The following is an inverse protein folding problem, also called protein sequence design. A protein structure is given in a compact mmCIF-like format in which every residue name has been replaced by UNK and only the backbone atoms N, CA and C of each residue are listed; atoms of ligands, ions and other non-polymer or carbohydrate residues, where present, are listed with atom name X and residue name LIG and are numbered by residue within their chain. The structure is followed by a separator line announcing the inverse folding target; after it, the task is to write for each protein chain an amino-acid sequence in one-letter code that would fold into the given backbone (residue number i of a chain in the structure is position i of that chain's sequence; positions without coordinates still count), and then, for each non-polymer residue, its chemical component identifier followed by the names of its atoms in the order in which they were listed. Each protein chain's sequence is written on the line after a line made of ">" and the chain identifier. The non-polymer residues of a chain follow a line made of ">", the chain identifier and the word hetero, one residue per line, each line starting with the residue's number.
data_IF_598105940921
#
_entry.id   IF_598105940921
#
_cell.length_a   1.000
_cell.length_b   1.000
_cell.length_c   1.000
_cell.angle_alpha   90.00
_cell.angle_beta   90.00
_cell.angle_gamma   90.00
#
_symmetry.space_group_name_H-M   'P 1'
#
loop_
_entity.id
_entity.type
_entity.pdbx_description
1 polymer ?
#
# COMPACT_ATOMS: atom_id res chain seq x y z
N UNK A 1 9.16 -36.36 -17.18
CA UNK A 1 7.97 -35.62 -18.47
C UNK A 1 7.06 -34.67 -17.98
N UNK A 2 7.31 -33.56 -17.90
CA UNK A 2 6.05 -32.20 -17.39
C UNK A 2 4.71 -32.72 -18.54
N UNK A 3 3.66 -32.17 -17.62
CA UNK A 3 2.46 -32.46 -18.61
C UNK A 3 2.02 -30.77 -18.50
N UNK A 4 2.23 -30.11 -19.95
CA UNK A 4 1.72 -28.99 -20.11
C UNK A 4 0.23 -28.72 -20.29
N UNK A 5 -0.35 -28.34 -19.13
CA UNK A 5 -1.64 -27.77 -18.90
C UNK A 5 -2.05 -26.45 -19.45
N UNK A 6 -2.88 -25.91 -20.53
CA UNK A 6 -3.45 -24.65 -20.47
C UNK A 6 -4.47 -24.21 -19.80
N UNK A 7 -4.39 -23.37 -18.99
CA UNK A 7 -5.76 -22.82 -18.54
C UNK A 7 -6.11 -21.52 -19.45
N UNK A 8 -7.56 -21.81 -19.42
CA UNK A 8 -7.90 -20.47 -20.68
C UNK A 8 -8.12 -19.57 -19.49
N UNK A 9 -7.95 -17.83 -20.26
CA UNK A 9 -8.22 -17.27 -19.57
C UNK A 9 -9.75 -16.76 -19.04
N UNK A 10 -10.27 -16.17 -17.57
CA UNK A 10 -11.33 -16.22 -17.35
C UNK A 10 -12.12 -15.35 -18.55
N UNK A 11 -13.69 -15.40 -18.40
CA UNK A 11 -14.51 -14.66 -19.51
C UNK A 11 -14.98 -13.08 -18.27
N UNK A 12 -15.07 -11.79 -19.25
CA UNK A 12 -15.69 -10.90 -18.25
C UNK A 12 -16.34 -11.14 -16.99
N UNK A 13 -17.56 -12.35 -16.98
CA UNK A 13 -18.66 -12.39 -16.46
C UNK A 13 -18.14 -13.52 -15.11
N UNK A 14 -17.16 -14.35 -15.33
CA UNK A 14 -16.79 -14.99 -14.42
C UNK A 14 -15.40 -13.74 -13.68
N UNK A 15 -14.90 -13.31 -14.43
CA UNK A 15 -13.57 -12.47 -13.26
C UNK A 15 -14.82 -11.09 -12.73
N UNK A 16 -16.23 -10.40 -12.75
CA UNK A 16 -16.95 -9.70 -12.24
C UNK A 16 -17.09 -10.77 -10.84
N UNK A 17 -17.82 -12.16 -11.80
CA UNK A 17 -18.15 -13.00 -10.12
C UNK A 17 -17.62 -13.22 -9.21
N UNK A 18 -16.46 -13.39 -9.40
CA UNK A 18 -14.89 -13.44 -8.35
C UNK A 18 -14.80 -12.58 -8.06
N UNK A 19 -14.70 -11.14 -8.29
CA UNK A 19 -14.75 -9.71 -7.50
C UNK A 19 -15.80 -9.71 -6.77
N UNK A 20 -17.21 -10.36 -7.15
CA UNK A 20 -18.08 -10.03 -6.13
C UNK A 20 -18.09 -10.89 -4.94
N UNK A 21 -17.62 -12.30 -5.48
CA UNK A 21 -17.67 -13.38 -4.31
C UNK A 21 -16.35 -12.88 -3.50
N UNK A 22 -15.38 -12.63 -3.79
CA UNK A 22 -13.89 -11.94 -3.05
C UNK A 22 -14.31 -10.73 -1.84
N UNK A 23 -15.11 -9.54 -2.62
CA UNK A 23 -15.01 -8.58 -2.07
C UNK A 23 -16.68 -8.23 -1.48
N UNK A 24 -17.90 -8.47 -1.78
CA UNK A 24 -18.89 -8.59 -1.24
C UNK A 24 -19.65 -7.68 -1.52
N UNK A 25 -18.98 -6.42 -2.75
CA UNK A 25 -19.47 -5.31 -3.03
C UNK A 25 -20.68 -5.55 -4.37
N UNK A 26 -21.13 -4.98 -4.36
CA UNK A 26 -22.53 -5.39 -5.39
C UNK A 26 -21.67 -4.64 -6.77
N UNK A 27 -21.97 -5.76 -7.88
CA UNK A 27 -21.58 -5.31 -8.87
C UNK A 27 -21.87 -3.52 -9.47
N UNK A 28 -23.11 -2.99 -9.39
CA UNK A 28 -23.66 -1.58 -9.93
C UNK A 28 -22.72 -0.97 -8.91
N UNK A 29 -22.10 -0.92 -7.93
CA UNK A 29 -20.94 0.11 -7.40
C UNK A 29 -19.34 0.13 -8.32
N UNK A 30 -19.24 -0.89 -8.87
CA UNK A 30 -17.83 -1.46 -9.39
C UNK A 30 -17.74 -0.78 -11.11
N UNK A 31 -19.45 -0.51 -11.36
CA UNK A 31 -19.66 -0.36 -13.14
C UNK A 31 -18.50 0.90 -13.72
N UNK A 32 -18.36 1.78 -12.75
CA UNK A 32 -17.12 2.91 -13.03
C UNK A 32 -16.11 2.34 -13.52
N UNK A 33 -15.56 1.57 -12.71
CA UNK A 33 -14.27 0.54 -12.16
C UNK A 33 -14.20 -0.10 -13.21
N UNK A 34 -15.38 -1.20 -13.75
CA UNK A 34 -15.27 -2.07 -14.84
C UNK A 34 -15.09 -1.44 -16.58
N UNK A 35 -15.58 -0.12 -16.49
CA UNK A 35 -15.83 0.63 -17.67
C UNK A 35 -14.37 1.19 -17.75
N UNK A 36 -13.50 1.68 -16.99
CA UNK A 36 -12.22 1.64 -17.27
C UNK A 36 -11.02 0.94 -17.20
N UNK A 37 -11.29 -0.10 -16.52
CA UNK A 37 -10.50 -1.57 -16.56
C UNK A 37 -10.74 -1.84 -18.00
N UNK A 38 -11.92 -1.67 -18.36
CA UNK A 38 -12.00 -2.63 -20.02
C UNK A 38 -11.66 -1.76 -21.21
N UNK A 39 -11.83 -0.33 -20.88
CA UNK A 39 -11.01 0.80 -21.70
C UNK A 39 -9.63 0.54 -21.70
N UNK A 40 -8.78 0.69 -20.44
CA UNK A 40 -7.86 0.61 -20.09
C UNK A 40 -7.11 -0.84 -20.74
N UNK A 41 -7.48 -1.92 -20.51
CA UNK A 41 -7.18 -3.13 -21.31
C UNK A 41 -6.98 -3.56 -22.79
N UNK A 42 -8.21 -2.58 -23.58
CA UNK A 42 -8.15 -2.82 -24.86
C UNK A 42 -6.86 -1.34 -25.25
N UNK A 43 -6.99 -0.27 -25.09
CA UNK A 43 -5.82 0.42 -25.35
C UNK A 43 -4.33 0.04 -24.75
N UNK A 44 -4.53 -0.42 -23.59
CA UNK A 44 -2.74 -1.31 -23.25
C UNK A 44 -2.52 -2.26 -23.70
N UNK A 45 -3.41 -2.80 -25.65
CA UNK A 45 -2.75 -3.63 -26.18
C UNK A 45 -2.68 -3.53 -27.84
N UNK A 46 -2.92 -1.93 -27.76
CA UNK A 46 -2.03 -1.06 -28.65
C UNK A 46 -1.41 -0.80 -29.13
N UNK A 47 -0.16 -0.80 -29.18
CA UNK A 47 1.25 -0.64 -29.04
C UNK A 47 1.92 0.70 -29.48
N UNK A 48 0.48 1.51 -30.33
CA UNK A 48 0.39 2.93 -30.57
C UNK A 48 0.72 3.28 -29.22
N UNK A 49 -0.23 3.46 -28.49
CA UNK A 49 -0.57 4.56 -26.97
C UNK A 49 0.25 4.14 -25.68
N UNK A 50 1.94 3.63 -26.12
CA UNK A 50 2.33 3.92 -25.14
C UNK A 50 1.93 3.61 -24.02
N UNK A 51 1.11 2.30 -23.21
CA UNK A 51 0.80 1.94 -22.40
C UNK A 51 1.02 1.14 -21.78
N UNK A 52 1.74 0.42 -23.12
CA UNK A 52 2.79 -0.98 -22.64
C UNK A 52 4.07 -0.90 -21.43
N UNK A 53 4.12 0.13 -21.48
CA UNK A 53 5.16 0.66 -20.02
C UNK A 53 4.59 0.89 -18.65
N UNK A 54 3.40 0.95 -18.72
CA UNK A 54 2.35 1.03 -17.85
C UNK A 54 1.85 -0.63 -16.68
N UNK A 55 1.43 -0.62 -16.08
CA UNK A 55 1.33 -1.98 -15.44
C UNK A 55 0.01 -2.77 -15.69
N UNK A 56 0.31 -3.81 -15.85
CA UNK A 56 -1.08 -4.61 -16.27
C UNK A 56 -2.25 -4.52 -15.57
N UNK A 57 -3.77 -4.58 -15.83
CA UNK A 57 -4.58 -4.40 -14.86
C UNK A 57 -5.38 -6.01 -14.80
N UNK A 58 -4.76 -6.01 -13.68
CA UNK A 58 -5.20 -7.78 -13.25
C UNK A 58 -6.56 -7.92 -12.31
N UNK A 59 -7.08 -9.37 -12.26
CA UNK A 59 -8.34 -9.62 -11.51
C UNK A 59 -7.63 -9.29 -9.94
N UNK A 60 -6.35 -9.67 -9.14
CA UNK A 60 -5.74 -9.81 -8.03
C UNK A 60 -6.15 -7.76 -7.37
N UNK A 61 -6.12 -7.11 -8.82
CA UNK A 61 -5.72 -5.62 -8.52
C UNK A 61 -7.37 -5.05 -8.59
N UNK A 62 -8.07 -5.65 -8.84
CA UNK A 62 -9.50 -5.56 -8.53
C UNK A 62 -10.08 -6.02 -7.56
N UNK A 63 -9.97 -7.03 -7.34
CA UNK A 63 -10.07 -7.23 -5.59
C UNK A 63 -9.65 -6.84 -4.84
N UNK A 64 -8.33 -5.97 -4.84
CA UNK A 64 -8.17 -5.27 -3.37
C UNK A 64 -8.85 -3.37 -3.66
N UNK A 65 -9.30 -3.18 -5.19
CA UNK A 65 -9.79 -1.90 -4.99
C UNK A 65 -11.51 -2.03 -4.67
N UNK A 66 -12.05 -3.47 -4.70
CA UNK A 66 -13.17 -3.77 -4.41
C UNK A 66 -13.30 -3.83 -3.15
N UNK A 67 -12.10 -4.41 -2.01
CA UNK A 67 -12.24 -4.74 -0.73
C UNK A 67 -12.07 -3.47 -0.46
N UNK A 68 -11.53 -2.60 -0.85
CA UNK A 68 -11.01 -1.23 0.06
C UNK A 68 -12.59 -0.74 -0.55
N UNK A 69 -13.29 -0.62 -1.75
CA UNK A 69 -14.58 0.20 -2.21
C UNK A 69 -15.81 -0.58 -0.65
N UNK A 70 -15.68 -1.43 -0.56
CA UNK A 70 -16.27 -2.03 0.53
C UNK A 70 -16.28 -1.58 1.95
N UNK A 71 -15.01 -1.48 1.91
CA UNK A 71 -14.95 -0.78 3.27
C UNK A 71 -15.01 0.73 3.45
N UNK A 72 -15.04 1.43 2.64
CA UNK A 72 -14.83 2.61 2.28
C UNK A 72 -14.94 3.00 1.48
N UNK A 73 -16.61 2.88 1.47
CA UNK A 73 -17.75 3.71 -0.04
C UNK A 73 -17.08 4.58 -0.71
N UNK A 74 -16.93 5.70 0.32
CA UNK A 74 -16.14 7.57 0.21
C UNK A 74 -15.52 7.46 -0.91
N UNK A 75 -14.22 6.60 -0.33
CA UNK A 75 -12.96 6.47 -0.71
C UNK A 75 -13.00 7.45 -2.41
N UNK A 76 -11.82 7.85 -2.41
CA UNK A 76 -11.53 8.60 -4.18
C UNK A 76 -11.60 7.69 -4.53
N UNK A 77 -12.11 7.24 -5.38
CA UNK A 77 -11.64 6.23 -6.74
C UNK A 77 -10.81 6.18 -7.76
N UNK A 78 -10.79 7.73 -8.27
CA UNK A 78 -9.88 8.36 -9.28
C UNK A 78 -8.70 8.17 -8.44
N UNK A 79 -8.29 8.37 -7.36
CA UNK A 79 -7.05 8.98 -6.80
C UNK A 79 -6.61 7.57 -6.29
N UNK A 80 -7.60 6.36 -5.86
CA UNK A 80 -7.00 4.46 -5.71
C UNK A 80 -6.71 4.33 -6.94
N UNK A 81 -7.44 4.58 -8.22
CA UNK A 81 -7.21 3.53 -9.68
C UNK A 81 -5.65 4.37 -9.94
N UNK A 82 -5.16 5.90 -9.91
CA UNK A 82 -4.40 6.37 -10.42
C UNK A 82 -3.49 6.27 -9.36
N UNK A 83 -3.02 5.85 -8.48
CA UNK A 83 -1.95 5.41 -7.24
C UNK A 83 -1.94 3.68 -7.78
N UNK A 84 -3.34 3.19 -8.25
CA UNK A 84 -2.67 1.47 -8.54
C UNK A 84 -2.05 1.09 -9.45
N UNK A 85 -1.90 2.57 -10.96
CA UNK A 85 -1.23 2.62 -11.60
C UNK A 85 0.05 3.10 -11.52
N UNK A 86 0.39 2.96 -10.91
CA UNK A 86 1.50 4.19 -10.33
C UNK A 86 1.97 5.35 -11.14
N UNK A 87 0.94 5.78 -11.78
CA UNK A 87 0.69 7.31 -12.47
C UNK A 87 1.86 8.36 -11.89
N UNK A 88 1.60 8.37 -10.80
CA UNK A 88 2.75 9.56 -10.67
C UNK A 88 4.30 9.22 -11.06
N UNK A 89 4.75 8.49 -11.29
CA UNK A 89 6.14 7.15 -11.85
C UNK A 89 6.00 7.46 -13.16
N UNK A 90 4.94 7.27 -13.98
CA UNK A 90 4.99 7.16 -15.70
C UNK A 90 4.88 8.85 -15.92
N UNK A 91 5.65 8.64 -17.57
CA UNK A 91 6.13 9.70 -18.24
C UNK A 91 4.61 10.66 -18.67
N UNK A 92 4.79 11.65 -18.25
CA UNK A 92 3.62 12.75 -18.41
C UNK A 92 2.46 12.30 -19.43
N UNK A 93 3.17 11.91 -20.81
CA UNK A 93 1.92 11.85 -22.11
C UNK A 93 1.58 10.13 -21.58
N UNK A 94 2.11 9.13 -21.13
CA UNK A 94 1.11 8.13 -20.42
C UNK A 94 0.04 8.39 -19.10
N UNK A 95 0.28 9.39 -18.53
CA UNK A 95 -0.39 9.61 -17.23
C UNK A 95 -1.66 10.14 -17.83
N UNK A 96 -1.51 11.27 -18.38
CA UNK A 96 -2.42 12.29 -19.25
C UNK A 96 -3.06 11.00 -19.48
N UNK A 97 -2.88 9.99 -20.66
CA UNK A 97 -3.68 8.78 -21.21
C UNK A 97 -4.88 8.61 -19.95
N UNK A 98 -4.18 8.10 -18.83
CA UNK A 98 -4.71 7.55 -17.96
C UNK A 98 -5.49 8.29 -17.59
N UNK A 99 -5.45 9.45 -17.13
CA UNK A 99 -5.92 10.86 -16.33
C UNK A 99 -7.37 10.38 -17.49
N UNK A 100 -7.48 10.72 -18.66
CA UNK A 100 -8.29 11.78 -19.93
C UNK A 100 -9.27 10.17 -19.96
N UNK A 101 -8.87 8.81 -19.61
CA UNK A 101 -9.52 7.34 -19.64
C UNK A 101 -10.37 7.50 -18.60
N UNK A 102 -10.11 7.71 -17.15
CA UNK A 102 -10.83 8.30 -16.38
C UNK A 102 -11.88 9.00 -16.27
N UNK A 103 -11.33 10.04 -16.77
CA UNK A 103 -12.43 11.05 -17.37
C UNK A 103 -13.52 10.80 -18.07
N UNK A 104 -13.30 10.23 -19.03
CA UNK A 104 -14.71 9.60 -20.06
C UNK A 104 -14.91 8.37 -19.81
N UNK A 105 -14.70 7.88 -18.46
CA UNK A 105 -15.83 7.09 -17.61
C UNK A 105 -16.24 7.76 -16.53
N UNK A 106 -16.13 8.78 -16.50
CA UNK A 106 -16.80 9.71 -15.38
C UNK A 106 -16.65 9.83 -13.83
N UNK A 107 -14.93 8.89 -13.99
CA UNK A 107 -14.64 8.92 -12.51
C UNK A 107 -13.73 10.39 -12.28
N UNK A 108 -13.84 11.25 -11.59
CA UNK A 108 -13.33 12.43 -11.47
C UNK A 108 -12.56 12.44 -9.97
N UNK A 109 -11.16 13.29 -10.14
CA UNK A 109 -10.72 13.28 -8.79
C UNK A 109 -12.09 14.48 -8.03
N UNK A 110 -12.35 14.04 -6.55
CA UNK A 110 -13.03 14.68 -5.94
C UNK A 110 -12.93 16.25 -5.56
N UNK A 111 -13.38 16.76 -6.05
CA UNK A 111 -13.21 18.28 -5.60
C UNK A 111 -12.66 19.23 -6.85
N UNK A 112 -12.90 18.65 -8.25
CA UNK A 112 -11.95 19.20 -9.61
C UNK A 112 -13.56 19.61 -10.16
N UNK A 113 -13.55 21.29 -10.02
CA UNK A 113 -13.90 21.58 -11.49
C UNK A 113 -13.05 21.98 -12.31
N UNK A 114 -13.03 20.89 -13.29
CA UNK A 114 -12.04 21.90 -14.35
C UNK A 114 -10.60 21.57 -14.40
N UNK A 115 -9.60 20.94 -13.37
CA UNK A 115 -8.39 21.24 -14.11
C UNK A 115 -7.73 20.40 -12.68
N UNK A 116 -6.60 19.91 -13.51
CA UNK A 116 -5.54 19.24 -12.70
C UNK A 116 -4.68 19.98 -11.72
N UNK A 117 -5.99 19.90 -10.85
CA UNK A 117 -5.24 20.21 -9.34
C UNK A 117 -5.23 19.35 -8.46
N UNK A 118 -4.29 18.60 -8.16
CA UNK A 118 -4.07 18.01 -6.98
C UNK A 118 -4.85 18.36 -5.73
N UNK A 119 -5.84 18.31 -5.24
CA UNK A 119 -6.75 18.41 -4.34
C UNK A 119 -6.07 17.63 -3.40
N UNK A 120 -5.42 18.58 -2.16
CA UNK A 120 -5.17 17.80 -1.21
C UNK A 120 -5.64 17.01 -0.96
N UNK A 121 -5.08 15.65 0.23
CA UNK A 121 -5.97 14.79 0.68
C UNK A 121 -6.91 15.52 1.99
N UNK A 122 -7.84 15.00 2.20
CA UNK A 122 -8.91 15.15 2.95
C UNK A 122 -7.99 16.20 4.02
N UNK A 123 -8.50 17.46 4.84
CA UNK A 123 -7.42 18.02 5.46
C UNK A 123 -7.74 17.26 6.91
N UNK A 124 -7.04 16.55 7.67
CA UNK A 124 -7.40 16.10 8.43
C UNK A 124 -6.29 16.85 9.60
N UNK A 125 -6.93 16.20 10.82
CA UNK A 125 -6.05 17.01 12.27
C UNK A 125 -5.34 15.59 12.41
N UNK A 126 -4.16 16.16 12.83
CA UNK A 126 -3.53 15.05 14.13
C UNK A 126 -4.32 13.62 14.37
N UNK A 127 -4.01 12.85 13.74
CA UNK A 127 -4.11 11.29 14.71
C UNK A 127 -4.33 11.25 16.34
N UNK A 128 -5.65 11.17 16.47
CA UNK A 128 -5.63 10.84 18.04
C UNK A 128 -6.03 9.19 18.70
N UNK A 129 -4.95 9.18 19.64
CA UNK A 129 -5.14 7.66 20.22
C UNK A 129 -5.88 7.92 21.48
N UNK A 130 -7.28 7.30 21.72
CA UNK A 130 -8.45 7.38 22.73
C UNK A 130 -8.44 5.72 22.98
N UNK A 131 -9.04 5.17 24.08
CA UNK A 131 -9.51 3.91 24.80
C UNK A 131 -8.96 2.53 23.78
N UNK A 132 -8.01 2.55 23.43
CA UNK A 132 -7.60 1.38 22.40
C UNK A 132 -7.57 1.46 21.52
N UNK A 133 -8.15 2.73 20.74
CA UNK A 133 -8.00 2.98 19.17
C UNK A 133 -7.26 4.29 18.42
N UNK A 134 -6.89 4.02 17.45
CA UNK A 134 -6.36 5.04 16.98
C UNK A 134 -7.59 5.76 15.94
N UNK A 135 -7.64 7.21 15.71
CA UNK A 135 -8.34 7.71 15.48
C UNK A 135 -8.37 9.07 14.41
N UNK A 136 -8.60 8.90 13.22
CA UNK A 136 -8.63 10.05 11.86
C UNK A 136 -10.10 10.73 12.27
N UNK A 137 -9.50 12.48 12.45
CA UNK A 137 -10.49 13.28 11.89
C UNK A 137 -10.49 14.26 10.70
N UNK A 138 -11.91 14.67 9.95
CA UNK A 138 -11.92 15.73 9.35
C UNK A 138 -11.49 17.36 10.16
N UNK A 139 -11.39 18.31 9.39
CA UNK A 139 -11.35 19.58 9.40
C UNK A 139 -12.85 20.02 11.10
N UNK A 140 -13.53 19.10 10.43
CA UNK A 140 -15.06 19.62 11.52
C UNK A 140 -15.28 18.69 12.57
N UNK A 141 -14.49 17.89 12.85
CA UNK A 141 -14.03 16.98 13.84
C UNK A 141 -15.06 15.80 13.54
N UNK A 142 -15.13 15.56 12.48
CA UNK A 142 -16.12 14.23 12.31
C UNK A 142 -15.23 13.07 11.97
N UNK A 143 -15.06 11.81 12.66
CA UNK A 143 -14.62 10.59 12.79
C UNK A 143 -13.92 9.79 11.18
N UNK A 144 -13.26 10.27 10.32
CA UNK A 144 -13.17 9.68 9.07
C UNK A 144 -12.47 8.26 8.67
N UNK A 145 -11.35 7.50 10.03
CA UNK A 145 -11.21 6.69 10.17
C UNK A 145 -10.55 6.26 11.56
N UNK A 146 -11.27 5.55 11.92
CA UNK A 146 -10.92 4.44 13.27
C UNK A 146 -10.80 2.91 13.33
N UNK A 147 -9.46 2.61 13.96
CA UNK A 147 -8.92 1.21 13.83
C UNK A 147 -8.31 1.18 15.60
N UNK A 148 -8.26 -0.26 15.29
CA UNK A 148 -7.91 -0.81 17.12
C UNK A 148 -6.40 -0.41 16.93
N UNK A 149 -6.09 0.09 18.40
CA UNK A 149 -4.35 -0.40 18.33
C UNK A 149 -4.45 -2.14 18.63
N UNK A 150 -3.21 -2.56 18.84
CA UNK A 150 -2.86 -3.73 19.37
C UNK A 150 -2.22 -3.86 20.28
N UNK A 151 -2.10 -4.68 21.46
CA UNK A 151 -1.60 -4.71 22.67
C UNK A 151 -0.44 -5.71 22.32
N UNK A 152 0.32 -5.45 21.62
CA UNK A 152 1.31 -6.16 21.05
C UNK A 152 2.76 -6.27 22.47
N UNK A 153 2.90 -5.35 23.63
CA UNK A 153 2.76 -5.15 24.98
C UNK A 153 2.98 -6.46 25.34
N UNK A 154 1.86 -6.79 25.85
CA UNK A 154 1.13 -7.62 25.92
C UNK A 154 1.63 -9.39 25.59
N UNK A 155 1.09 -9.32 23.78
CA UNK A 155 1.08 -10.34 23.28
C UNK A 155 3.04 -10.77 22.72
N UNK A 156 3.45 -10.02 22.74
CA UNK A 156 5.02 -10.34 22.58
C UNK A 156 6.19 -9.27 23.04
N UNK A 157 6.17 -9.16 24.45
CA UNK A 157 7.50 -8.56 25.38
C UNK A 157 8.08 -8.18 24.33
N UNK A 158 9.18 -9.19 24.52
CA UNK A 158 10.17 -8.94 23.47
C UNK A 158 10.54 -7.72 22.06
N UNK A 159 9.18 -7.96 21.46
CA UNK A 159 8.53 -7.09 20.39
C UNK A 159 8.19 -5.67 21.06
N UNK A 160 7.81 -5.75 22.15
CA UNK A 160 7.43 -4.10 22.44
C UNK A 160 8.61 -3.21 22.57
N UNK A 161 9.94 -3.90 22.82
CA UNK A 161 11.13 -2.75 22.40
C UNK A 161 11.74 -2.58 20.99
N UNK A 162 10.64 -3.36 19.99
CA UNK A 162 11.10 -2.96 18.56
C UNK A 162 9.78 -1.73 18.30
N UNK A 163 8.68 -1.49 19.05
CA UNK A 163 7.60 -0.37 18.09
C UNK A 163 8.53 0.73 18.65
N UNK A 164 8.76 1.58 17.31
CA UNK A 164 8.96 2.61 17.23
C UNK A 164 9.14 3.79 18.34
N UNK A 165 10.00 4.38 18.65
CA UNK A 165 9.36 5.95 19.95
C UNK A 165 10.09 7.21 19.00
N UNK A 166 8.93 7.36 18.29
CA UNK A 166 8.70 8.60 17.25
C UNK A 166 8.39 10.09 18.06
N UNK A 167 8.09 9.79 19.23
CA UNK A 167 7.69 11.02 19.95
C UNK A 167 9.37 12.30 20.19
N UNK A 168 8.17 12.91 19.68
CA UNK A 168 9.22 14.56 20.17
C UNK A 168 9.73 15.08 18.84
N UNK A 169 9.85 14.11 17.85
CA UNK A 169 10.42 14.93 16.69
C UNK A 169 9.42 14.68 15.01
N UNK A 170 7.96 14.59 15.35
CA UNK A 170 7.19 14.65 14.29
C UNK A 170 6.31 15.51 14.53
N UNK A 171 6.36 16.32 13.49
CA UNK A 171 5.87 17.12 12.98
C UNK A 171 4.48 17.01 11.83
N UNK A 172 2.89 17.20 12.45
CA UNK A 172 1.95 16.80 11.72
C UNK A 172 1.72 17.90 10.92
N UNK A 173 2.19 17.56 9.14
CA UNK A 173 1.58 18.31 8.47
C UNK A 173 0.16 17.58 7.84
N UNK A 174 -0.62 18.04 6.56
CA UNK A 174 -1.92 17.96 6.09
C UNK A 174 -1.40 16.73 5.54
N UNK A 175 -0.47 16.72 4.41
CA UNK A 175 0.06 16.00 3.46
C UNK A 175 0.92 14.46 4.31
N UNK A 176 1.34 14.74 5.42
CA UNK A 176 1.78 14.04 5.84
C UNK A 176 0.80 12.56 6.74
N UNK A 177 0.05 13.54 6.99
CA UNK A 177 -1.33 13.11 8.19
C UNK A 177 -2.52 12.42 7.16
N UNK A 178 -2.48 12.94 5.94
CA UNK A 178 -3.06 12.15 4.50
C UNK A 178 -2.30 10.77 4.06
N UNK A 179 -1.14 11.20 4.07
CA UNK A 179 -0.50 9.94 3.96
C UNK A 179 -0.17 8.87 4.93
N UNK A 180 -0.48 8.77 6.44
CA UNK A 180 -0.39 7.79 7.79
C UNK A 180 -1.63 7.60 7.34
N UNK A 181 -3.17 7.86 7.06
CA UNK A 181 -4.31 8.06 6.67
C UNK A 181 -4.57 6.47 5.88
N UNK A 182 -3.82 7.11 4.94
CA UNK A 182 -3.55 5.92 3.85
C UNK A 182 -3.00 4.65 3.75
N UNK A 183 -1.78 4.71 4.50
CA UNK A 183 -1.08 3.82 5.02
C UNK A 183 -1.69 2.86 6.00
N UNK A 184 -2.67 3.50 7.30
CA UNK A 184 -2.98 2.57 8.02
C UNK A 184 -4.72 2.23 7.37
N UNK A 185 -5.16 2.50 6.57
CA UNK A 185 -5.83 1.82 5.15
C UNK A 185 -6.00 0.74 5.06
N UNK A 186 -4.57 1.13 4.67
CA UNK A 186 -3.78 -0.62 3.93
C UNK A 186 -3.74 -1.55 4.53
N UNK A 187 -2.74 -1.20 5.80
CA UNK A 187 -2.14 -1.96 6.90
C UNK A 187 -2.90 -2.86 7.50
N UNK A 188 -3.97 -1.81 8.26
CA UNK A 188 -4.71 -2.41 9.06
C UNK A 188 -6.36 -2.99 8.40
N UNK A 189 -6.67 -2.81 7.61
CA UNK A 189 -8.14 -3.34 6.71
C UNK A 189 -7.44 -4.04 5.53
N UNK A 190 -6.87 -4.59 5.15
CA UNK A 190 -6.60 -5.27 3.78
C UNK A 190 -5.74 -6.33 3.85
N UNK A 191 -4.37 -5.96 5.00
CA UNK A 191 -3.79 -6.79 5.05
C UNK A 191 -2.29 -6.76 3.61
N UNK A 192 -1.83 -5.33 3.16
CA UNK A 192 -1.37 -4.70 2.17
C UNK A 192 -0.09 -4.67 2.45
N UNK A 193 0.73 -4.96 1.83
CA UNK A 193 1.91 -4.75 1.79
C UNK A 193 2.40 -3.34 1.05
N UNK A 194 3.02 -2.63 1.50
CA UNK A 194 3.18 -1.42 1.15
C UNK A 194 4.60 -0.75 0.82
N UNK A 195 4.58 0.03 -0.57
CA UNK A 195 5.58 0.26 -1.13
C UNK A 195 5.49 1.97 -1.33
N UNK A 196 6.85 2.59 -0.55
CA UNK A 196 6.86 3.87 0.00
C UNK A 196 7.66 4.08 -0.68
N UNK A 197 7.33 4.91 -2.21
CA UNK A 197 8.58 5.87 -3.10
C UNK A 197 9.00 7.03 -2.87
N UNK A 198 9.63 7.57 -3.01
CA UNK A 198 10.17 9.31 -2.75
C UNK A 198 10.73 9.40 -2.56
N UNK A 199 11.66 10.44 -3.18
CA UNK A 199 13.29 10.99 -2.76
C UNK A 199 13.45 11.21 -1.49
N UNK A 200 15.11 10.84 -1.65
CA UNK A 200 15.86 11.04 -0.38
C UNK A 200 15.59 12.14 0.96
N UNK A 201 15.35 11.97 2.26
CA UNK A 201 14.68 13.11 3.02
C UNK A 201 13.65 13.21 2.64
N UNK A 202 12.46 12.90 2.61
CA UNK A 202 10.93 13.48 2.51
C UNK A 202 10.42 12.44 4.00
N UNK A 203 11.05 12.08 4.82
CA UNK A 203 10.46 11.16 5.85
C UNK A 203 10.04 9.95 5.71
N UNK A 204 9.81 9.50 4.50
CA UNK A 204 9.23 7.85 4.84
C UNK A 204 9.48 6.76 6.04
N UNK A 205 10.66 6.92 6.78
CA UNK A 205 11.09 6.08 7.10
C UNK A 205 10.19 6.64 8.77
N UNK A 206 10.35 8.13 8.83
CA UNK A 206 9.52 8.44 10.21
C UNK A 206 7.88 8.58 10.41
N UNK A 207 7.83 8.73 8.73
CA UNK A 207 6.02 8.42 8.65
C UNK A 207 5.44 7.16 9.21
N UNK A 208 6.29 5.72 8.63
CA UNK A 208 6.45 4.53 8.76
C UNK A 208 6.93 4.31 10.06
N UNK A 209 7.38 4.66 11.15
CA UNK A 209 7.73 4.85 12.43
C UNK A 209 6.69 5.29 13.20
N UNK A 210 6.22 6.11 13.19
CA UNK A 210 4.88 7.38 13.92
C UNK A 210 4.09 6.59 13.38
N UNK A 211 3.38 5.97 12.63
CA UNK A 211 2.06 4.93 11.65
C UNK A 211 2.32 3.59 12.98
N UNK A 212 3.52 2.86 13.11
CA UNK A 212 3.48 1.83 13.77
C UNK A 212 3.51 2.23 14.94
N UNK A 213 4.67 3.26 15.97
CA UNK A 213 4.20 4.02 17.12
C UNK A 213 2.73 4.07 17.65
N UNK A 214 1.81 4.54 16.80
CA UNK A 214 0.25 4.93 16.87
C UNK A 214 0.08 4.18 17.01
N UNK A 215 0.19 2.59 16.01
CA UNK A 215 -0.73 1.52 16.15
C UNK A 215 0.09 0.14 17.48
N UNK A 216 0.81 0.83 17.91
CA UNK A 216 1.67 0.01 19.11
C UNK A 216 2.01 -1.36 18.00
N UNK A 217 2.37 -1.01 17.14
CA UNK A 217 2.97 -2.27 16.05
C UNK A 217 4.38 -2.42 16.27
N UNK A 218 5.38 -3.44 16.89
CA UNK A 218 6.92 -3.84 16.55
C UNK A 218 6.83 -3.71 15.35
N UNK A 219 8.04 -3.64 14.64
CA UNK A 219 9.21 -3.75 13.55
C UNK A 219 10.08 -4.47 13.89
N UNK A 220 10.48 -5.24 13.00
CA UNK A 220 11.92 -5.54 12.16
C UNK A 220 12.51 -4.55 11.10
N UNK A 221 13.42 -4.30 10.99
CA UNK A 221 14.33 -3.64 9.78
C UNK A 221 15.06 -4.33 9.48
N UNK A 222 15.69 -3.95 8.25
CA UNK A 222 16.33 -4.23 7.69
C UNK A 222 17.03 -2.80 6.20
N UNK A 223 18.27 -2.59 6.29
CA UNK A 223 18.66 -2.20 4.76
C UNK A 223 19.33 -2.37 4.14
N UNK A 224 18.79 -2.28 3.06
CA UNK A 224 19.47 -3.02 1.63
C UNK A 224 20.83 -2.49 0.96
N UNK A 225 21.56 -3.30 0.67
CA UNK A 225 22.89 -2.67 -0.24
C UNK A 225 22.99 -3.57 -1.52
N UNK A 226 23.75 -2.88 -1.63
CA UNK A 226 24.65 -3.97 -3.21
C UNK A 226 25.16 -5.26 -2.82
N UNK A 227 25.85 -5.29 -1.72
CA UNK A 227 26.39 -6.32 -1.51
C UNK A 227 25.04 -7.50 -0.88
N UNK A 228 24.07 -7.04 -0.26
CA UNK A 228 22.83 -7.75 0.56
C UNK A 228 22.92 -9.14 -0.26
N UNK A 229 22.80 -10.42 0.27
CA UNK A 229 22.05 -11.85 0.09
C UNK A 229 20.70 -12.51 -0.05
N UNK A 230 20.44 -13.62 -0.66
CA UNK A 230 19.17 -14.00 0.39
C UNK A 230 19.59 -14.52 1.14
N UNK A 231 21.19 -15.55 1.71
CA UNK A 231 21.72 -15.79 2.57
C UNK A 231 21.27 -14.63 3.85
N UNK A 232 21.68 -13.72 3.51
CA UNK A 232 21.43 -12.55 4.50
C UNK A 232 19.81 -12.07 5.46
N UNK A 233 19.28 -12.59 4.47
CA UNK A 233 17.89 -12.29 4.78
C UNK A 233 17.34 -13.34 5.32
N UNK A 234 17.76 -14.41 5.44
CA UNK A 234 17.32 -15.98 6.17
C UNK A 234 17.71 -15.80 7.44
N UNK A 235 19.32 -15.76 7.42
CA UNK A 235 20.22 -16.21 8.70
C UNK A 235 21.29 -15.09 8.75
N UNK A 236 21.45 -14.59 10.02
CA UNK A 236 22.75 -13.51 10.25
C UNK A 236 23.94 -14.80 11.18
N UNK A 237 25.26 -14.84 10.76
CA UNK A 237 26.23 -15.19 11.05
C UNK A 237 26.80 -14.28 12.05
N UNK A 238 27.51 -15.05 13.31
CA UNK A 238 28.01 -14.01 14.42
C UNK A 238 28.71 -15.05 14.84
N UNK A 239 30.04 -14.50 15.61
CA UNK A 239 31.38 -15.48 16.34
C UNK A 239 30.71 -15.14 18.22
N UNK A 240 30.56 -16.21 18.89
CA UNK A 240 30.48 -16.52 20.25
C UNK A 240 31.35 -17.54 20.90
N UNK A 241 32.10 -16.89 21.12
CA UNK A 241 33.63 -17.87 21.85
C UNK A 241 33.97 -18.17 21.31
N UNK A 242 34.74 -17.45 20.05
CA UNK A 242 35.51 -18.34 18.98
C UNK A 242 34.42 -19.52 17.67
N UNK A 243 33.47 -19.73 17.94
CA UNK A 243 32.56 -20.20 17.53
C UNK A 243 31.40 -19.66 16.83
N UNK A 244 31.15 -19.92 15.08
CA UNK A 244 30.41 -19.39 14.32
C UNK A 244 29.20 -20.15 14.47
N UNK A 245 28.24 -18.83 14.52
CA UNK A 245 26.70 -19.66 14.93
C UNK A 245 25.81 -18.66 14.37
N UNK A 246 24.63 -19.38 14.12
CA UNK A 246 23.87 -18.31 13.15
C UNK A 246 22.64 -17.92 14.13
N UNK A 247 22.48 -17.07 13.75
CA UNK A 247 20.79 -16.36 14.30
C UNK A 247 19.76 -16.09 13.18
N UNK A 248 18.23 -16.18 13.26
CA UNK A 248 16.85 -15.68 12.73
C UNK A 248 17.39 -14.37 11.96
N UNK A 249 17.39 -13.95 10.97
CA UNK A 249 17.44 -12.71 10.50
C UNK A 249 15.94 -11.75 10.97
N UNK A 250 16.48 -10.55 10.66
CA UNK A 250 14.49 -9.78 10.90
C UNK A 250 13.84 -10.03 10.22
N UNK A 251 14.23 -10.62 9.09
CA UNK A 251 13.16 -10.86 8.10
C UNK A 251 12.56 -12.32 8.97
N UNK A 252 12.89 -13.43 9.13
CA UNK A 252 12.23 -14.74 9.73
C UNK A 252 11.88 -14.22 11.62
N UNK A 253 12.55 -13.44 11.90
CA UNK A 253 12.04 -13.14 12.97
C UNK A 253 10.69 -12.33 12.59
N UNK A 254 10.31 -11.68 12.29
CA UNK A 254 9.14 -10.56 11.90
C UNK A 254 8.29 -11.72 11.03
N UNK A 255 8.60 -12.37 10.12
CA UNK A 255 7.22 -13.62 10.08
C UNK A 255 7.16 -14.82 11.48
N UNK A 256 7.64 -15.06 11.76
CA UNK A 256 7.84 -16.23 13.09
C UNK A 256 7.01 -15.66 13.90
N UNK A 257 7.05 -13.93 14.79
CA UNK A 257 6.35 -13.43 15.53
C UNK A 257 5.26 -12.61 14.93
N UNK A 258 4.81 -12.36 13.34
CA UNK A 258 3.78 -11.85 13.04
C UNK A 258 4.45 -10.13 13.28
N UNK A 259 5.78 -9.60 13.27
CA UNK A 259 5.89 -8.12 12.93
C UNK A 259 5.75 -7.82 12.12
N UNK A 260 5.77 -6.06 11.83
CA UNK A 260 5.91 -5.33 10.94
C UNK A 260 7.27 -5.60 10.27
N UNK A 261 7.41 -6.23 9.33
CA UNK A 261 9.13 -5.82 8.06
C UNK A 261 9.11 -4.55 7.40
N UNK A 262 9.91 -3.63 7.72
CA UNK A 262 10.18 -2.64 7.08
C UNK A 262 11.89 -2.90 6.81
N UNK A 263 11.70 -3.06 5.14
CA UNK A 263 12.72 -3.11 4.21
C UNK A 263 12.88 -1.87 3.53
N UNK A 264 14.66 -1.22 3.74
CA UNK A 264 14.44 0.46 3.69
C UNK A 264 15.86 0.49 2.28
N UNK A 265 15.93 1.20 1.46
CA UNK A 265 16.80 1.55 0.09
C UNK A 265 16.55 0.20 -0.68
N UNK A 266 15.62 -0.57 -0.94
CA UNK A 266 15.12 -1.94 -1.62
C UNK A 266 15.80 -1.96 -3.23
N UNK A 267 15.62 -0.66 -3.12
CA UNK A 267 16.29 0.17 -4.90
C UNK A 267 18.27 -0.01 -5.05
N UNK A 268 18.56 -0.51 -4.07
CA UNK A 268 20.11 -0.68 -4.23
C UNK A 268 20.36 -2.16 -4.25
N UNK A 269 19.71 -2.40 -3.94
CA UNK A 269 19.58 -4.54 -3.87
C UNK A 269 20.19 -4.54 -4.97
N UNK A 270 21.01 -5.77 -5.37
CA UNK A 270 20.45 -6.79 -6.49
C UNK A 270 19.22 -7.25 -7.06
N UNK A 271 18.91 -7.47 -8.36
CA UNK A 271 17.29 -7.65 -8.96
C UNK A 271 17.53 -9.14 -8.85
N UNK A 272 18.45 -10.06 -8.02
CA UNK A 272 18.54 -11.12 -7.78
C UNK A 272 17.77 -11.61 -6.18
N UNK A 273 18.21 -10.44 -5.35
CA UNK A 273 17.18 -10.76 -4.31
C UNK A 273 16.31 -10.63 -3.99
#
# INVERSE_FOLDING_TARGET
>A
MFATLAAPPMTADEERAVVQQQSGVSDTALDPVWAFVHKYRTQASDANVGLHKARRFGTRQLIRIARRLARWPDDDVYRLLFRNQLCDFLPRTVRDIVHHMLLDVGIVPHGSEGAFQYKPPLRLSAPVVEAGTLAFFDESGKPVLRVPRYDWRTKDPEGASLIPNAHGSFFHNTQQTGLMHSIVQDLETLDEHLLLMGAQGTGKNKIMDQVLELLDRPREYIQMNRDSTVGELLQRAYLEDGQLKYADSPLVRAIRCGRVMVVDEVDKCSASV
#
